data_IF_387326017100
#
_entry.id   IF_387326017100
#
_cell.length_a   1.000
_cell.length_b   1.000
_cell.length_c   1.000
_cell.angle_alpha   90.00
_cell.angle_beta   90.00
_cell.angle_gamma   90.00
#
_symmetry.space_group_name_H-M   'P 1'
#
loop_
_entity.id
_entity.type
_entity.pdbx_description
1 polymer ?
#
# COMPACT_ATOMS: atom_id res chain seq x y z
N UNK A 1 -15.70 0.56 -6.07
CA UNK A 1 -16.37 -0.32 -7.66
C UNK A 1 -15.29 -1.24 -7.86
N UNK A 2 -15.32 -1.94 -8.79
CA UNK A 2 -14.39 -3.04 -8.84
C UNK A 2 -14.55 -2.99 -10.76
N UNK A 3 -13.41 -2.87 -11.14
CA UNK A 3 -12.91 -2.54 -12.37
C UNK A 3 -12.13 -3.49 -13.19
N UNK A 4 -11.98 -5.01 -13.82
CA UNK A 4 -11.08 -6.21 -13.97
C UNK A 4 -10.93 -5.63 -15.02
N UNK A 5 -9.34 -6.19 -15.91
CA UNK A 5 -8.69 -5.41 -16.96
C UNK A 5 -9.30 -6.87 -17.88
N UNK A 6 -9.45 -7.89 -17.78
CA UNK A 6 -10.20 -9.17 -18.63
C UNK A 6 -10.65 -10.18 -18.02
N UNK A 7 -10.65 -10.01 -16.85
CA UNK A 7 -11.82 -10.48 -16.00
C UNK A 7 -12.23 -9.79 -14.98
N UNK A 8 -13.43 -10.13 -14.36
CA UNK A 8 -14.38 -9.82 -13.30
C UNK A 8 -13.71 -9.95 -11.76
N UNK A 9 -13.15 -9.28 -10.93
CA UNK A 9 -13.11 -9.83 -10.07
C UNK A 9 -13.82 -10.36 -9.27
N UNK A 10 -13.63 -11.43 -8.50
CA UNK A 10 -14.69 -12.31 -7.71
C UNK A 10 -14.84 -11.53 -6.36
N UNK A 11 -16.31 -11.17 -6.03
CA UNK A 11 -16.84 -10.86 -4.91
C UNK A 11 -16.18 -10.89 -3.34
N UNK A 12 -15.85 -12.19 -3.37
CA UNK A 12 -15.34 -12.41 -1.92
C UNK A 12 -14.14 -12.12 -1.83
N UNK A 13 -13.31 -12.12 -2.98
CA UNK A 13 -11.79 -11.60 -3.28
C UNK A 13 -11.81 -9.90 -3.06
N UNK A 14 -13.10 -9.26 -3.59
CA UNK A 14 -12.95 -7.59 -3.55
C UNK A 14 -13.51 -7.61 -2.17
N UNK A 15 -14.48 -7.97 -1.68
CA UNK A 15 -14.98 -7.71 -0.38
C UNK A 15 -13.63 -7.91 1.05
N UNK A 16 -12.90 -8.93 0.62
CA UNK A 16 -11.48 -8.74 1.70
C UNK A 16 -10.99 -7.69 1.54
N UNK A 17 -10.55 -7.49 0.40
CA UNK A 17 -9.91 -6.11 0.10
C UNK A 17 -10.25 -5.16 0.60
N UNK A 18 -11.56 -5.00 0.51
CA UNK A 18 -12.09 -3.76 0.58
C UNK A 18 -12.32 -4.01 2.38
N UNK A 19 -12.67 -4.67 2.89
CA UNK A 19 -12.58 -4.98 4.35
C UNK A 19 -11.01 -4.43 4.83
N UNK A 20 -10.23 -5.19 4.06
CA UNK A 20 -8.74 -4.86 4.86
C UNK A 20 -8.43 -3.77 5.00
N UNK A 21 -8.92 -3.12 3.89
CA UNK A 21 -8.68 -1.25 3.75
C UNK A 21 -9.31 -0.43 4.58
N UNK A 22 -10.81 -0.96 4.84
CA UNK A 22 -11.51 -0.22 6.04
C UNK A 22 -11.16 -0.93 7.68
N UNK A 23 -10.29 -1.69 7.62
CA UNK A 23 -9.49 -1.86 8.68
C UNK A 23 -7.95 -0.82 9.09
N UNK A 24 -7.45 -0.82 8.32
CA UNK A 24 -6.42 0.17 7.78
C UNK A 24 -6.69 1.50 8.55
N UNK A 25 -8.25 2.28 8.51
CA UNK A 25 -8.53 3.44 8.49
C UNK A 25 -9.19 3.40 9.96
N UNK A 26 -9.15 2.55 10.35
CA UNK A 26 -9.14 2.89 12.12
C UNK A 26 -8.58 3.05 13.10
N UNK A 27 -8.77 4.14 14.13
CA UNK A 27 -8.57 4.39 14.83
C UNK A 27 -7.80 3.14 16.19
N UNK A 28 -6.76 2.90 16.05
CA UNK A 28 -5.88 2.31 16.90
C UNK A 28 -5.29 2.73 18.39
N UNK A 29 -5.58 2.20 19.51
CA UNK A 29 -5.22 2.72 20.45
C UNK A 29 -3.62 2.43 20.77
N UNK A 30 -3.09 1.24 20.22
CA UNK A 30 -1.57 1.07 20.12
C UNK A 30 -1.05 1.93 19.23
N UNK A 31 -1.41 2.54 18.87
CA UNK A 31 -1.08 3.84 17.69
C UNK A 31 -1.27 5.07 18.57
N UNK A 32 -1.41 5.50 18.89
CA UNK A 32 -1.90 7.12 19.68
C UNK A 32 -3.43 7.08 19.38
N UNK A 33 -3.97 6.39 19.22
CA UNK A 33 -5.46 6.80 17.97
C UNK A 33 -5.18 7.30 16.77
N UNK A 34 -4.08 6.79 16.14
CA UNK A 34 -4.01 6.75 14.37
C UNK A 34 -4.13 5.53 13.97
N UNK A 35 -4.83 5.82 13.18
CA UNK A 35 -4.96 4.81 12.04
C UNK A 35 -3.75 4.33 11.16
N UNK A 36 -3.66 2.83 11.05
CA UNK A 36 -2.73 2.97 10.30
C UNK A 36 -2.39 3.34 9.07
N UNK A 37 -3.40 3.42 8.51
CA UNK A 37 -3.56 4.42 7.05
C UNK A 37 -4.40 5.59 7.65
N UNK A 38 -3.92 6.67 7.91
CA UNK A 38 -4.58 7.86 8.10
C UNK A 38 -5.52 8.34 6.96
N UNK A 39 -5.19 8.11 5.57
CA UNK A 39 -5.52 8.45 4.35
C UNK A 39 -6.51 7.44 3.52
N UNK A 40 -6.51 6.04 3.92
CA UNK A 40 -6.90 5.38 3.67
C UNK A 40 -8.92 4.92 3.23
N UNK A 41 -9.40 6.04 4.18
CA UNK A 41 -10.73 6.33 4.40
C UNK A 41 -10.96 7.23 3.34
N UNK A 42 -9.88 8.53 3.08
CA UNK A 42 -10.26 9.76 1.96
C UNK A 42 -9.69 9.33 1.04
N UNK A 43 -8.94 8.29 0.41
CA UNK A 43 -8.28 8.17 -0.59
C UNK A 43 -9.09 7.67 -1.53
N UNK A 44 -8.78 8.41 -3.20
CA UNK A 44 -9.94 8.00 -4.11
C UNK A 44 -9.13 6.77 -5.06
N UNK A 45 -9.71 5.64 -4.46
CA UNK A 45 -8.87 4.58 -5.04
C UNK A 45 -10.09 3.41 -5.98
N UNK A 46 -9.31 2.15 -6.87
CA UNK A 46 -9.97 1.46 -7.12
C UNK A 46 -9.25 0.04 -6.99
N UNK A 47 -9.23 -1.05 -7.18
CA UNK A 47 -9.54 -2.55 -6.99
C UNK A 47 -9.56 -2.94 -8.11
N UNK A 48 -8.26 -3.38 -9.14
CA UNK A 48 -7.95 -3.89 -10.04
C UNK A 48 -7.61 -5.50 -9.84
N UNK A 49 -8.30 -6.42 -10.60
CA UNK A 49 -7.45 -7.96 -11.13
C UNK A 49 -6.75 -7.57 -12.17
N UNK A 50 -5.02 -7.91 -11.88
CA UNK A 50 -4.56 -7.79 -12.95
C UNK A 50 -3.19 -9.03 -13.09
N UNK A 51 -2.55 -9.48 -14.25
CA UNK A 51 -1.50 -9.79 -14.13
C UNK A 51 -0.73 -9.10 -13.42
N UNK A 52 0.53 -9.64 -13.10
CA UNK A 52 1.81 -8.57 -11.79
C UNK A 52 2.72 -8.00 -13.24
N UNK A 53 2.83 -8.88 -14.43
CA UNK A 53 3.39 -8.45 -15.62
C UNK A 53 2.61 -7.15 -16.44
N UNK A 54 1.62 -7.03 -16.52
CA UNK A 54 0.69 -6.25 -16.84
C UNK A 54 0.24 -4.82 -15.77
N UNK A 55 1.03 -4.56 -15.07
CA UNK A 55 0.87 -3.87 -14.01
C UNK A 55 1.13 -2.44 -14.52
N UNK A 56 0.93 -1.25 -14.14
CA UNK A 56 1.23 -0.42 -14.56
C UNK A 56 0.43 1.10 -14.07
N UNK A 57 1.19 2.35 -13.75
CA UNK A 57 0.01 3.42 -13.76
C UNK A 57 -1.10 3.86 -14.11
N UNK A 58 -2.04 3.63 -13.19
CA UNK A 58 -3.67 4.57 -13.92
C UNK A 58 -4.08 5.92 -13.20
N UNK A 59 -4.22 6.46 -14.59
CA UNK A 59 -4.17 8.16 -14.17
C UNK A 59 -6.06 8.58 -13.86
N UNK A 60 -5.79 9.55 -13.01
CA UNK A 60 -7.51 9.77 -12.46
C UNK A 60 -7.64 9.51 -11.14
N UNK A 61 -6.61 8.02 -10.81
CA UNK A 61 -6.65 7.97 -9.12
C UNK A 61 -5.90 8.06 -8.28
N UNK A 62 -6.13 8.06 -7.21
CA UNK A 62 -4.85 8.30 -5.79
C UNK A 62 -4.52 7.27 -5.39
N UNK A 63 -4.70 6.25 -5.20
CA UNK A 63 -4.66 4.69 -5.13
C UNK A 63 -5.04 3.68 -6.02
N UNK A 64 -4.48 2.89 -6.81
CA UNK A 64 -4.73 1.72 -7.24
C UNK A 64 -4.18 0.69 -6.65
N UNK A 65 -4.81 -0.49 -6.38
CA UNK A 65 -4.92 -1.94 -5.97
C UNK A 65 -5.06 -2.73 -7.19
N UNK A 66 -3.74 -3.19 -7.18
CA UNK A 66 -3.98 -4.65 -8.23
C UNK A 66 -3.77 -5.95 -7.59
N UNK A 67 -4.97 -6.50 -7.52
CA UNK A 67 -4.86 -7.80 -7.01
C UNK A 67 -3.98 -8.47 -7.86
N UNK A 68 -2.88 -9.43 -7.91
CA UNK A 68 -1.89 -9.69 -9.03
C UNK A 68 -2.30 -11.53 -8.58
N UNK A 69 -1.39 -12.37 -9.21
CA UNK A 69 -1.54 -14.05 -9.07
C UNK A 69 -0.94 -14.47 -7.78
N UNK A 70 -1.57 -15.41 -7.09
CA UNK A 70 -1.25 -15.89 -5.93
C UNK A 70 0.20 -16.88 -5.73
N UNK A 71 0.83 -17.19 -6.77
CA UNK A 71 1.56 -18.27 -7.04
C UNK A 71 3.18 -17.67 -7.22
N UNK A 72 3.33 -16.59 -7.06
CA UNK A 72 4.68 -15.07 -7.15
C UNK A 72 5.07 -15.48 -5.87
N UNK A 73 6.17 -15.66 -5.00
CA UNK A 73 6.84 -15.72 -4.00
C UNK A 73 7.13 -14.42 -3.73
N UNK A 74 7.48 -14.11 -2.24
CA UNK A 74 7.59 -12.50 -1.70
C UNK A 74 8.73 -12.21 -2.49
N UNK A 75 9.92 -12.64 -2.65
CA UNK A 75 10.90 -12.15 -3.49
C UNK A 75 10.64 -11.74 -5.16
N UNK A 76 10.40 -12.44 -6.04
CA UNK A 76 9.75 -12.58 -6.75
C UNK A 76 8.76 -11.13 -6.89
N UNK A 77 7.97 -10.84 -6.39
CA UNK A 77 7.00 -9.78 -6.52
C UNK A 77 7.91 -8.67 -5.95
N UNK A 78 8.43 -9.05 -4.94
CA UNK A 78 9.53 -7.45 -4.51
C UNK A 78 10.31 -7.07 -5.65
N UNK A 79 10.84 -7.58 -6.28
CA UNK A 79 11.74 -7.31 -7.20
C UNK A 79 11.15 -6.80 -8.63
N UNK A 80 9.68 -7.36 -8.72
CA UNK A 80 8.95 -6.47 -9.97
C UNK A 80 8.77 -5.82 -9.43
N UNK A 81 8.43 -5.14 -8.37
CA UNK A 81 7.77 -4.01 -8.08
C UNK A 81 8.65 -2.66 -7.58
N UNK A 82 10.07 -3.50 -7.88
CA UNK A 82 11.51 -2.59 -7.55
C UNK A 82 11.76 -2.56 -8.83
N UNK A 83 11.66 -2.71 -9.70
CA UNK A 83 11.45 -2.86 -11.48
C UNK A 83 10.37 -1.76 -11.54
N UNK A 84 9.51 -1.69 -11.18
CA UNK A 84 8.49 -0.91 -11.90
C UNK A 84 8.83 0.27 -10.75
N UNK A 85 9.05 0.50 -9.94
CA UNK A 85 9.63 1.82 -8.95
C UNK A 85 10.58 2.49 -9.83
N UNK A 86 11.72 1.73 -10.73
CA UNK A 86 12.65 2.10 -11.09
C UNK A 86 12.13 3.38 -12.95
N UNK A 87 11.15 2.40 -13.49
CA UNK A 87 10.47 2.61 -14.63
C UNK A 87 9.45 3.49 -14.23
N UNK A 88 8.95 4.08 -13.65
CA UNK A 88 7.67 4.82 -13.45
C UNK A 88 8.46 5.64 -12.14
N UNK A 89 9.01 6.98 -12.47
CA UNK A 89 9.41 7.50 -11.03
C UNK A 89 8.46 8.49 -10.54
N UNK A 90 7.19 8.97 -11.25
CA UNK A 90 6.48 9.55 -10.70
C UNK A 90 5.37 8.50 -9.71
N UNK A 91 5.60 7.77 -9.78
CA UNK A 91 4.65 7.10 -9.14
C UNK A 91 5.66 6.03 -8.09
N UNK A 92 5.07 5.44 -6.98
CA UNK A 92 5.54 4.59 -6.04
C UNK A 92 4.89 3.53 -6.05
N UNK A 93 5.46 2.27 -5.90
CA UNK A 93 4.60 0.87 -6.09
C UNK A 93 5.00 0.01 -5.03
N UNK A 94 3.50 -0.50 -4.57
CA UNK A 94 4.38 -1.00 -2.85
C UNK A 94 3.59 -2.39 -3.08
N UNK A 95 4.48 -3.08 -2.86
CA UNK A 95 4.03 -4.99 -2.25
C UNK A 95 3.56 -5.01 -1.16
N UNK A 96 2.59 -5.96 -1.18
CA UNK A 96 1.81 -6.55 0.26
C UNK A 96 1.41 -7.90 -0.35
N UNK A 97 2.24 -9.07 0.44
CA UNK A 97 2.65 -10.29 -0.67
C UNK A 97 1.50 -11.21 0.38
N UNK A 98 0.73 -12.22 0.10
CA UNK A 98 -0.20 -12.29 1.11
C UNK A 98 0.71 -13.63 1.92
N UNK A 99 1.46 -13.88 2.28
CA UNK A 99 2.47 -14.37 3.37
C UNK A 99 3.15 -13.50 4.10
N UNK A 100 3.38 -12.25 3.67
CA UNK A 100 4.44 -11.68 4.63
C UNK A 100 3.79 -11.10 5.70
N UNK A 101 4.44 -11.06 6.50
CA UNK A 101 3.47 -10.58 7.94
C UNK A 101 4.46 -9.26 8.36
N UNK A 102 3.73 -8.05 8.41
CA UNK A 102 4.69 -6.92 9.00
C UNK A 102 3.81 -5.83 10.04
N UNK A 103 4.18 -5.48 10.75
CA UNK A 103 3.46 -4.79 12.15
C UNK A 103 3.45 -3.09 12.28
N UNK A 104 2.91 -2.73 13.03
CA UNK A 104 3.43 -1.54 13.14
C UNK A 104 3.15 -1.62 15.01
N UNK A 105 4.12 -1.53 15.87
CA UNK A 105 3.85 -1.59 17.23
C UNK A 105 2.41 -2.94 17.40
N UNK A 106 2.76 -3.98 16.99
CA UNK A 106 2.25 -5.21 17.33
C UNK A 106 0.48 -5.54 16.58
N UNK A 107 0.20 -3.99 15.50
CA UNK A 107 -0.93 -4.20 15.01
C UNK A 107 -0.06 -4.52 13.27
N UNK A 108 -1.21 -5.26 12.70
CA UNK A 108 -0.43 -5.98 12.04
C UNK A 108 -0.79 -4.93 10.23
N UNK A 109 -0.18 -4.75 9.62
CA UNK A 109 -0.35 -3.88 8.03
C UNK A 109 -0.84 -4.77 7.02
N UNK A 110 -0.53 -6.10 6.93
CA UNK A 110 -0.49 -6.61 5.56
C UNK A 110 -2.15 -7.34 5.31
N UNK A 111 -2.17 -7.71 4.07
CA UNK A 111 -3.62 -8.04 4.00
C UNK A 111 -3.97 -9.64 4.88
N UNK A 112 -2.74 -10.71 4.27
CA UNK A 112 -2.15 -11.51 4.87
C UNK A 112 -3.31 -13.09 3.66
N UNK A 113 -3.35 -12.58 2.71
CA UNK A 113 -4.52 -13.35 2.08
C UNK A 113 -4.06 -13.40 0.19
N UNK A 114 -3.94 -11.75 -0.02
CA UNK A 114 -3.98 -12.12 -1.44
C UNK A 114 -2.87 -11.50 -2.01
N UNK A 115 -1.92 -11.51 -2.40
CA UNK A 115 -0.28 -10.40 -3.28
C UNK A 115 -1.36 -9.19 -4.06
N UNK A 116 -0.68 -8.53 -3.51
CA UNK A 116 -1.22 -7.09 -4.15
C UNK A 116 -0.03 -6.03 -4.44
N UNK A 117 -0.44 -5.35 -5.36
CA UNK A 117 0.53 -4.15 -5.48
C UNK A 117 -0.41 -3.11 -5.43
N UNK A 118 0.11 -2.21 -4.62
CA UNK A 118 -0.27 -0.73 -4.29
C UNK A 118 0.37 0.31 -5.43
N UNK A 119 -0.67 0.77 -6.01
CA UNK A 119 0.26 2.20 -6.62
C UNK A 119 -0.24 3.66 -6.88
N UNK A 120 0.33 4.76 -6.28
CA UNK A 120 0.32 6.14 -5.73
C UNK A 120 0.94 6.93 -6.65
N UNK A 121 0.76 7.99 -7.20
CA UNK A 121 1.30 9.58 -7.54
C UNK A 121 2.17 9.82 -6.36
N UNK A 122 3.62 9.22 -6.51
CA UNK A 122 5.18 9.88 -5.58
C UNK A 122 4.48 10.90 -5.07
N UNK A 123 4.43 12.40 -5.74
CA UNK A 123 3.81 13.47 -4.81
C UNK A 123 3.31 13.37 -3.93
N UNK A 124 1.77 12.71 -4.29
CA UNK A 124 0.89 12.72 -3.32
C UNK A 124 0.84 12.32 -2.05
N UNK A 125 1.84 10.80 -2.18
CA UNK A 125 2.35 10.30 -1.18
C UNK A 125 3.55 10.72 0.04
N UNK A 126 4.37 11.59 -0.76
CA UNK A 126 5.32 12.23 -0.13
C UNK A 126 4.42 13.50 0.91
N UNK A 127 4.00 13.96 0.08
CA UNK A 127 2.62 14.84 0.89
C UNK A 127 2.37 14.76 1.85
N UNK A 128 1.37 13.52 1.91
CA UNK A 128 0.96 12.52 2.72
C UNK A 128 1.99 12.64 4.19
N UNK A 129 2.57 11.99 3.77
CA UNK A 129 3.84 11.65 4.89
C UNK A 129 4.38 12.50 5.49
N UNK A 130 4.87 13.71 4.70
CA UNK A 130 5.26 15.16 5.72
C UNK A 130 4.22 15.54 6.78
N UNK A 131 2.79 15.65 6.33
CA UNK A 131 1.60 15.89 6.84
C UNK A 131 1.96 15.38 8.26
N UNK A 132 1.84 13.59 7.81
CA UNK A 132 1.92 13.01 8.88
C UNK A 132 3.43 13.10 9.95
N UNK A 133 4.29 13.62 9.55
CA UNK A 133 5.55 13.30 10.21
C UNK A 133 5.64 14.78 11.05
N UNK A 134 4.58 16.12 11.09
CA UNK A 134 4.44 16.84 11.94
C UNK A 134 3.47 17.00 12.90
N UNK A 135 2.86 15.61 13.05
CA UNK A 135 2.24 14.78 14.27
C UNK A 135 3.02 13.65 14.93
N UNK A 136 2.62 12.95 15.57
CA UNK A 136 3.11 11.73 16.96
C UNK A 136 2.58 10.40 15.78
N UNK A 137 2.49 10.88 14.49
CA UNK A 137 2.27 9.29 14.12
C UNK A 137 3.23 8.27 13.95
N UNK A 138 4.14 9.03 13.69
CA UNK A 138 5.24 8.02 13.48
C UNK A 138 6.17 7.70 14.64
N UNK A 139 5.71 8.29 15.52
CA UNK A 139 6.74 8.01 17.14
C UNK A 139 6.39 6.57 17.24
N UNK A 140 5.02 5.83 16.69
CA UNK A 140 4.86 4.51 17.41
C UNK A 140 5.23 3.80 16.75
N UNK A 141 6.15 3.84 15.48
CA UNK A 141 7.01 3.24 14.08
C UNK A 141 8.16 2.56 14.72
N UNK A 142 8.51 1.47 14.42
CA UNK A 142 9.81 1.25 14.66
C UNK A 142 10.72 1.80 13.90
N UNK A 143 11.84 2.26 14.55
CA UNK A 143 12.44 3.29 13.28
C UNK A 143 13.17 2.33 12.29
N UNK A 144 13.65 1.65 12.35
CA UNK A 144 14.21 0.18 10.94
C UNK A 144 12.94 0.12 10.24
N UNK A 145 11.80 -0.01 10.55
CA UNK A 145 11.40 -0.14 9.51
C UNK A 145 10.25 1.24 9.31
N UNK A 146 10.28 1.91 9.98
CA UNK A 146 10.07 3.35 9.10
C UNK A 146 11.14 3.38 7.94
N UNK A 147 12.11 3.36 8.37
CA UNK A 147 13.51 3.65 6.93
C UNK A 147 13.23 2.58 6.11
N UNK A 148 12.98 1.41 6.44
CA UNK A 148 12.94 0.60 5.30
C UNK A 148 11.10 0.91 4.33
N UNK A 149 10.17 1.42 4.91
CA UNK A 149 9.24 2.11 4.37
C UNK A 149 9.37 3.37 3.16
N UNK A 150 9.84 3.84 4.33
CA UNK A 150 10.02 5.37 3.62
C UNK A 150 11.68 5.31 2.61
N UNK A 151 12.25 4.51 2.39
CA UNK A 151 13.72 4.40 1.64
C UNK A 151 14.19 6.08 1.41
N UNK A 152 14.00 6.21 0.10
CA UNK A 152 14.67 7.58 -0.23
C UNK A 152 13.88 8.90 -0.10
N UNK A 153 12.56 8.81 0.38
CA UNK A 153 11.85 9.48 1.08
C UNK A 153 12.11 10.07 2.27
N UNK A 154 12.68 9.11 3.46
CA UNK A 154 13.00 8.99 4.42
C UNK A 154 13.50 10.89 4.70
N UNK A 155 14.82 11.21 3.99
CA UNK A 155 14.99 12.27 3.82
C UNK A 155 14.26 13.42 3.95
N UNK A 156 13.19 13.35 2.85
CA UNK A 156 12.05 14.41 2.26
C UNK A 156 11.14 14.46 3.26
N UNK A 157 10.72 13.51 4.03
CA UNK A 157 9.08 13.76 4.96
C UNK A 157 10.07 14.24 6.23
N UNK A 158 11.17 13.93 6.60
CA UNK A 158 11.79 14.50 7.86
C UNK A 158 12.52 15.88 8.03
N UNK A 159 13.24 15.89 6.78
CA UNK A 159 14.05 17.85 6.60
C UNK A 159 13.19 18.78 6.62
#
# INVERSE_FOLDING_TARGET
MIISGLHPMKEKKYNYILRWIQELSKSRPELGNFAVCPYASKANFIILDEELRKVRPRWGWEVVIFAVEDEHDADFLYAMVDDYNRVYKNYKFIADHRKSKTFINGVQTNNGKYNLVLCQPRKDLTEARKKLAKTEYYDYWDKNYLEEVLEEDYKNVFD
#
